data_IF_970944145085
#
_entry.id   IF_970944145085
#
_cell.length_a   1.000
_cell.length_b   1.000
_cell.length_c   1.000
_cell.angle_alpha   90.00
_cell.angle_beta   90.00
_cell.angle_gamma   90.00
#
_symmetry.space_group_name_H-M   'P 1'
#
loop_
_entity.id
_entity.type
_entity.pdbx_description
1 polymer ?
#
# COMPACT_ATOMS: atom_id res chain seq x y z
N UNK A 1 -9.75 -22.87 52.67
CA UNK A 1 -10.37 -20.94 51.93
C UNK A 1 -8.50 -20.60 51.35
N UNK A 2 -8.59 -20.84 50.29
CA UNK A 2 -6.91 -20.51 49.54
C UNK A 2 -7.76 -19.00 48.47
N UNK A 3 -7.51 -17.96 49.38
CA UNK A 3 -7.30 -16.68 48.51
C UNK A 3 -6.17 -16.44 47.64
N UNK A 4 -6.85 -15.82 45.75
CA UNK A 4 -6.34 -16.07 44.86
C UNK A 4 -5.35 -14.18 44.75
N UNK A 5 -4.14 -14.23 45.04
CA UNK A 5 -3.95 -13.42 44.20
C UNK A 5 -3.80 -13.39 42.94
N UNK A 6 -4.96 -11.89 42.15
CA UNK A 6 -4.49 -12.10 41.00
C UNK A 6 -3.55 -10.67 40.90
N UNK A 7 -2.41 -10.81 40.41
CA UNK A 7 -1.47 -9.77 40.34
C UNK A 7 -2.30 -9.14 39.04
N UNK A 8 -2.83 -7.94 38.77
CA UNK A 8 -3.23 -7.26 37.72
C UNK A 8 -1.74 -6.53 37.18
N UNK A 9 -1.07 -7.17 35.85
CA UNK A 9 -0.16 -6.82 34.89
C UNK A 9 -1.11 -5.31 34.08
N UNK A 10 -1.43 -4.58 34.64
CA UNK A 10 -2.04 -3.47 33.43
C UNK A 10 -1.02 -2.36 33.02
N UNK A 11 -0.28 -3.04 32.29
CA UNK A 11 0.66 -2.18 31.77
C UNK A 11 0.46 -1.41 31.01
N UNK A 12 -0.13 -0.45 30.76
CA UNK A 12 -0.81 0.78 30.31
C UNK A 12 0.10 1.04 28.90
N UNK A 13 -0.59 0.83 27.10
CA UNK A 13 0.58 0.61 26.42
C UNK A 13 1.28 2.79 25.99
N UNK A 14 2.10 2.70 26.30
CA UNK A 14 2.99 4.00 26.08
C UNK A 14 2.59 4.50 24.80
N UNK A 15 1.51 5.28 24.55
CA UNK A 15 0.89 6.38 23.94
C UNK A 15 2.35 6.89 23.44
N UNK A 16 2.87 6.98 22.54
CA UNK A 16 3.93 7.48 21.49
C UNK A 16 3.03 8.74 20.84
N UNK A 17 3.18 9.89 21.97
CA UNK A 17 2.23 10.98 21.36
C UNK A 17 3.40 11.49 19.98
N UNK A 18 2.31 11.19 18.89
CA UNK A 18 2.51 11.18 17.52
C UNK A 18 2.09 12.94 17.27
N UNK A 19 3.10 13.74 17.83
CA UNK A 19 2.87 15.30 18.19
C UNK A 19 3.18 15.94 16.61
N UNK A 20 3.98 15.16 15.73
CA UNK A 20 4.50 15.64 14.13
C UNK A 20 3.38 15.28 12.77
N UNK A 21 2.25 14.41 13.68
CA UNK A 21 1.36 13.57 12.50
C UNK A 21 0.57 14.71 12.00
N UNK A 22 -0.03 16.14 12.75
CA UNK A 22 -0.90 16.55 11.92
C UNK A 22 -0.51 17.24 11.56
N UNK A 23 0.58 17.73 11.05
CA UNK A 23 1.51 18.83 10.11
C UNK A 23 1.45 18.82 8.36
N UNK A 24 1.30 17.64 7.95
CA UNK A 24 1.23 16.77 6.71
C UNK A 24 -0.32 16.98 5.99
N UNK A 25 -1.24 16.31 7.06
CA UNK A 25 -2.58 16.73 7.10
C UNK A 25 -3.02 18.18 7.04
N UNK A 26 -2.63 18.73 7.97
CA UNK A 26 -2.99 20.52 7.49
C UNK A 26 -2.67 21.20 6.60
N UNK A 27 -1.42 20.84 6.13
CA UNK A 27 -1.22 21.58 4.88
C UNK A 27 -1.96 20.91 3.74
N UNK A 28 -2.01 19.58 3.55
CA UNK A 28 -2.56 19.02 2.44
C UNK A 28 -4.04 19.64 2.47
N UNK A 29 -4.72 19.87 3.57
CA UNK A 29 -6.10 20.41 3.78
C UNK A 29 -6.37 21.76 2.99
N UNK A 30 -5.48 22.69 3.80
CA UNK A 30 -4.72 23.99 3.27
C UNK A 30 -4.48 24.26 1.95
N UNK A 31 -3.71 23.18 1.02
CA UNK A 31 -3.18 23.46 -0.40
C UNK A 31 -5.14 22.70 -1.10
N UNK A 32 -5.50 22.01 -0.53
CA UNK A 32 -6.75 21.66 -1.09
C UNK A 32 -7.80 22.62 -0.93
N UNK A 33 -8.42 23.49 0.42
CA UNK A 33 -8.91 24.66 0.24
C UNK A 33 -8.73 25.94 -0.81
N UNK A 34 -7.32 25.83 -1.29
CA UNK A 34 -7.12 26.98 -1.87
C UNK A 34 -7.16 26.59 -3.35
N UNK A 35 -7.07 25.38 -3.46
CA UNK A 35 -7.21 24.99 -5.28
C UNK A 35 -8.43 24.95 -5.29
N UNK A 36 -9.45 24.31 -4.18
CA UNK A 36 -10.74 24.41 -4.47
C UNK A 36 -10.93 25.80 -4.62
N UNK A 37 -11.08 26.71 -3.96
CA UNK A 37 -11.76 28.43 -3.91
C UNK A 37 -10.66 28.85 -5.35
N UNK A 38 -9.86 28.37 -6.20
CA UNK A 38 -9.51 28.93 -7.14
C UNK A 38 -10.18 27.98 -8.65
N UNK A 39 -10.93 26.60 -8.56
CA UNK A 39 -11.59 26.54 -9.07
C UNK A 39 -12.72 26.61 -9.18
N UNK A 40 -13.31 26.72 -8.04
CA UNK A 40 -14.73 27.24 -7.90
C UNK A 40 -14.93 28.41 -8.35
N UNK A 41 -13.60 29.69 -8.47
CA UNK A 41 -13.98 30.95 -8.81
C UNK A 41 -14.28 30.83 -10.42
N UNK A 42 -12.97 30.12 -10.97
CA UNK A 42 -12.99 30.11 -12.23
C UNK A 42 -14.25 29.04 -13.12
N UNK A 43 -15.02 28.44 -12.42
CA UNK A 43 -15.93 27.28 -13.03
C UNK A 43 -17.50 28.62 -13.06
N UNK A 44 -16.89 29.70 -12.44
CA UNK A 44 -18.76 30.18 -11.92
C UNK A 44 -18.34 31.22 -13.04
N UNK A 45 -17.14 32.11 -13.03
CA UNK A 45 -16.98 32.75 -14.30
C UNK A 45 -16.86 32.05 -15.64
N UNK A 46 -16.92 30.75 -15.77
CA UNK A 46 -16.94 30.43 -17.43
C UNK A 46 -18.39 30.11 -17.30
N UNK A 47 -19.19 29.97 -16.50
CA UNK A 47 -20.82 29.86 -16.11
C UNK A 47 -21.27 31.35 -16.57
N UNK A 48 -20.75 32.66 -15.66
CA UNK A 48 -21.19 33.51 -15.79
C UNK A 48 -20.99 33.97 -17.39
N UNK A 49 -20.00 33.84 -17.60
CA UNK A 49 -19.35 34.62 -18.99
C UNK A 49 -19.75 33.71 -20.76
N UNK A 50 -19.14 32.67 -20.24
CA UNK A 50 -19.01 31.67 -21.53
C UNK A 50 -20.43 30.88 -21.78
N UNK A 51 -20.93 30.17 -20.71
CA UNK A 51 -22.14 29.57 -20.66
C UNK A 51 -23.63 30.67 -20.46
N UNK A 52 -23.57 31.76 -20.45
CA UNK A 52 -24.25 32.71 -19.94
C UNK A 52 -25.74 32.20 -18.79
N UNK A 53 -25.16 31.23 -17.88
CA UNK A 53 -25.84 31.11 -16.60
C UNK A 53 -26.15 31.89 -15.89
N UNK A 54 -27.55 31.89 -15.33
CA UNK A 54 -27.73 32.73 -14.31
C UNK A 54 -26.75 32.39 -12.84
N UNK A 55 -26.37 33.54 -12.41
CA UNK A 55 -26.03 33.80 -11.23
C UNK A 55 -25.80 32.37 -10.24
N UNK A 56 -27.44 32.23 -9.60
CA UNK A 56 -27.57 30.96 -9.30
C UNK A 56 -27.24 29.47 -9.62
N UNK A 57 -27.68 29.35 -10.86
CA UNK A 57 -26.76 28.33 -11.74
C UNK A 57 -25.44 28.22 -11.68
N UNK A 58 -24.55 29.11 -11.93
CA UNK A 58 -23.18 28.89 -11.79
C UNK A 58 -22.68 28.62 -10.90
N UNK A 59 -23.19 29.60 -9.29
CA UNK A 59 -22.53 28.95 -8.01
C UNK A 59 -23.62 27.80 -7.57
N UNK A 60 -24.26 27.34 -8.62
CA UNK A 60 -25.09 25.98 -7.77
C UNK A 60 -24.27 25.43 -8.12
N UNK A 61 -24.11 24.89 -9.83
CA UNK A 61 -23.29 24.02 -10.51
C UNK A 61 -21.65 23.81 -9.52
N UNK A 62 -20.80 25.09 -10.02
CA UNK A 62 -19.59 24.96 -9.05
C UNK A 62 -19.50 24.32 -7.71
N UNK A 63 -20.72 24.75 -6.79
CA UNK A 63 -20.38 24.40 -5.51
C UNK A 63 -20.81 22.65 -5.63
N UNK A 64 -21.65 22.24 -6.49
CA UNK A 64 -21.75 21.04 -6.49
C UNK A 64 -20.97 20.30 -6.38
N UNK A 65 -19.90 20.98 -7.84
CA UNK A 65 -18.75 20.13 -8.15
C UNK A 65 -17.44 19.77 -7.08
N UNK A 66 -17.46 21.20 -6.48
CA UNK A 66 -16.62 21.08 -5.76
C UNK A 66 -16.92 20.40 -3.95
N UNK A 67 -17.59 19.86 -3.43
CA UNK A 67 -18.53 19.83 -2.41
C UNK A 67 -18.58 18.31 -2.98
N UNK A 68 -18.39 17.96 -3.81
CA UNK A 68 -18.69 16.11 -4.65
C UNK A 68 -17.36 15.73 -4.24
N UNK A 69 -16.09 16.51 -4.84
CA UNK A 69 -14.61 15.81 -4.74
C UNK A 69 -14.31 15.90 -3.57
N UNK A 70 -14.82 16.81 -2.76
CA UNK A 70 -14.37 17.12 -1.41
C UNK A 70 -15.22 15.96 -0.52
N UNK A 71 -16.07 15.31 -0.94
CA UNK A 71 -16.80 14.54 -0.48
C UNK A 71 -16.20 13.20 -0.52
N UNK A 72 -15.87 13.06 -1.95
CA UNK A 72 -15.35 11.73 -2.34
C UNK A 72 -13.62 11.59 -1.90
N UNK A 73 -13.19 12.90 -1.83
CA UNK A 73 -12.03 12.73 -1.06
C UNK A 73 -12.01 12.34 0.44
N UNK A 74 -13.01 12.40 0.84
CA UNK A 74 -13.56 12.16 2.55
C UNK A 74 -13.54 10.65 2.37
N UNK A 75 -14.34 10.28 1.30
CA UNK A 75 -14.66 8.88 1.63
C UNK A 75 -13.67 8.07 1.28
N UNK A 76 -12.66 8.59 0.13
CA UNK A 76 -11.69 7.64 -0.13
C UNK A 76 -10.40 7.27 1.30
N UNK A 77 -9.73 8.42 1.74
CA UNK A 77 -9.77 8.47 3.18
C UNK A 77 -10.69 8.01 4.12
N UNK A 78 -11.50 7.60 4.66
CA UNK A 78 -11.90 6.73 5.50
C UNK A 78 -12.19 5.20 4.98
N UNK A 79 -12.27 4.66 3.48
CA UNK A 79 -11.48 3.36 3.64
C UNK A 79 -10.54 2.98 3.50
N UNK A 80 -9.20 4.06 2.99
CA UNK A 80 -8.07 3.67 2.91
C UNK A 80 -7.52 3.15 5.00
N UNK A 81 -8.31 4.43 5.86
CA UNK A 81 -8.19 3.67 7.44
C UNK A 81 -8.90 2.60 7.66
N UNK A 82 -9.76 2.18 6.91
CA UNK A 82 -10.69 0.96 6.95
C UNK A 82 -10.09 -0.14 6.58
N UNK A 83 -9.33 0.12 5.61
CA UNK A 83 -8.33 -1.38 5.37
C UNK A 83 -9.46 -1.63 3.73
N UNK A 84 -10.46 -0.92 3.59
CA UNK A 84 -11.05 -1.35 2.23
C UNK A 84 -10.61 -0.92 0.95
N UNK A 85 -10.87 -1.32 -0.38
CA UNK A 85 -9.91 -1.25 -1.23
C UNK A 85 -11.12 0.49 -1.77
N UNK A 86 -9.96 1.97 -1.61
CA UNK A 86 -10.06 2.59 -2.40
C UNK A 86 -9.74 3.10 -3.39
N UNK A 87 -9.09 2.07 -4.41
CA UNK A 87 -8.81 2.20 -5.83
C UNK A 87 -9.31 3.52 -6.56
N UNK A 88 -11.00 2.59 -6.37
CA UNK A 88 -12.17 3.30 -7.25
C UNK A 88 -12.39 5.39 -6.82
N UNK A 89 -12.12 4.93 -5.06
CA UNK A 89 -12.73 6.99 -4.84
C UNK A 89 -11.36 7.30 -5.23
N UNK A 90 -9.96 6.84 -5.20
CA UNK A 90 -8.84 7.62 -5.61
C UNK A 90 -8.88 7.93 -7.17
N UNK A 91 -9.62 6.96 -7.94
CA UNK A 91 -9.70 7.21 -9.59
C UNK A 91 -10.81 8.77 -9.48
N UNK A 92 -11.93 8.46 -8.49
CA UNK A 92 -12.98 9.56 -9.07
C UNK A 92 -12.55 11.00 -8.52
N UNK A 93 -11.76 11.10 -7.66
CA UNK A 93 -11.28 11.75 -7.12
C UNK A 93 -10.12 12.84 -8.15
N UNK A 94 -8.88 11.56 -8.76
CA UNK A 94 -9.02 12.58 -10.22
C UNK A 94 -9.60 12.83 -11.34
N UNK A 95 -10.42 11.94 -11.48
CA UNK A 95 -11.15 12.44 -12.78
C UNK A 95 -11.89 13.72 -11.86
N UNK A 96 -12.63 13.77 -11.23
CA UNK A 96 -13.30 14.83 -10.52
C UNK A 96 -12.29 16.27 -10.54
N UNK A 97 -11.24 16.25 -10.07
CA UNK A 97 -10.00 16.87 -10.04
C UNK A 97 -9.64 17.81 -11.38
N UNK A 98 -9.48 16.60 -12.25
CA UNK A 98 -9.27 16.79 -13.77
C UNK A 98 -10.71 17.81 -14.27
N UNK A 99 -11.95 17.19 -13.88
CA UNK A 99 -12.91 17.81 -14.56
C UNK A 99 -12.82 19.46 -13.86
N UNK A 100 -12.52 19.32 -12.86
CA UNK A 100 -12.47 20.81 -11.65
C UNK A 100 -11.79 21.51 -12.55
N UNK A 101 -10.24 21.46 -12.76
CA UNK A 101 -9.56 22.04 -14.03
C UNK A 101 -9.84 22.77 -14.99
N UNK A 102 -10.35 21.13 -16.01
CA UNK A 102 -10.75 21.95 -17.09
C UNK A 102 -11.78 22.68 -17.44
N UNK A 103 -12.71 22.94 -16.56
CA UNK A 103 -13.70 23.93 -16.41
C UNK A 103 -13.34 25.09 -15.96
N UNK A 104 -12.53 25.06 -15.31
CA UNK A 104 -11.66 26.39 -14.42
C UNK A 104 -10.91 27.18 -15.67
N UNK A 105 -10.46 26.22 -17.01
CA UNK A 105 -9.41 26.75 -17.12
C UNK A 105 -10.06 27.23 -18.54
N UNK A 106 -11.46 26.58 -19.00
CA UNK A 106 -12.02 26.95 -20.51
C UNK A 106 -12.89 28.40 -20.59
N UNK A 107 -12.52 28.71 -19.01
CA UNK A 107 -12.52 30.36 -19.55
C UNK A 107 -11.74 31.07 -20.14
N UNK A 108 -10.50 30.66 -19.87
CA UNK A 108 -9.36 31.48 -20.65
C UNK A 108 -9.31 30.96 -21.78
N UNK A 109 -9.78 30.10 -22.24
CA UNK A 109 -9.63 29.70 -23.50
C UNK A 109 -10.90 30.46 -24.50
N UNK A 110 -12.12 30.32 -24.06
CA UNK A 110 -13.30 31.03 -24.81
C UNK A 110 -12.90 32.26 -24.33
N UNK A 111 -12.22 33.03 -23.69
CA UNK A 111 -12.14 35.19 -23.39
C UNK A 111 -10.27 34.64 -23.41
N UNK A 112 -9.76 34.81 -25.39
CA UNK A 112 -8.62 34.89 -25.32
C UNK A 112 -7.79 36.26 -24.90
N UNK A 113 -6.69 36.33 -24.23
CA UNK A 113 -5.62 37.01 -24.01
C UNK A 113 -4.40 36.95 -24.33
N UNK A 114 -3.41 38.26 -24.30
CA UNK A 114 -2.28 37.44 -24.40
C UNK A 114 -1.24 36.59 -23.72
N UNK A 115 -1.74 36.76 -22.38
CA UNK A 115 -1.68 35.32 -21.48
C UNK A 115 -2.09 34.40 -21.31
N UNK A 116 -3.20 34.03 -21.89
CA UNK A 116 -4.28 33.28 -22.20
C UNK A 116 -2.91 31.57 -22.06
N UNK A 117 -2.13 31.17 -22.77
CA UNK A 117 -1.50 30.08 -22.26
C UNK A 117 -1.28 29.67 -20.92
N UNK A 118 -0.43 30.95 -20.38
CA UNK A 118 -0.40 30.68 -18.60
C UNK A 118 -1.41 30.70 -18.23
N UNK A 119 -2.27 31.57 -18.27
CA UNK A 119 -4.01 31.54 -17.56
C UNK A 119 -4.27 30.27 -17.44
N UNK A 120 -4.53 29.29 -18.43
CA UNK A 120 -4.80 28.03 -18.98
C UNK A 120 -4.63 27.28 -18.20
N UNK A 121 -2.65 26.96 -18.30
CA UNK A 121 -1.91 26.46 -16.97
C UNK A 121 -2.34 26.83 -15.92
N UNK A 122 -2.44 27.66 -15.11
CA UNK A 122 -2.64 28.06 -13.81
C UNK A 122 -3.84 27.89 -12.81
N UNK A 123 -4.98 28.21 -13.89
CA UNK A 123 -6.11 27.62 -13.76
C UNK A 123 -6.37 25.39 -13.63
N UNK A 124 -5.49 25.00 -14.49
CA UNK A 124 -5.65 24.09 -14.62
C UNK A 124 -4.93 23.22 -13.58
N UNK A 125 -3.56 23.27 -13.22
CA UNK A 125 -2.45 23.12 -12.13
C UNK A 125 -3.33 22.95 -10.87
N UNK A 126 -3.76 23.62 -10.05
CA UNK A 126 -3.92 23.48 -8.95
C UNK A 126 -5.07 22.70 -7.89
N UNK A 127 -5.95 22.34 -8.96
CA UNK A 127 -6.98 20.88 -8.77
C UNK A 127 -6.18 20.17 -8.93
N UNK A 128 -5.13 19.76 -9.49
CA UNK A 128 -4.44 18.38 -9.77
C UNK A 128 -3.49 18.43 -8.38
N UNK A 129 -2.41 19.47 -8.52
CA UNK A 129 -1.92 19.45 -7.24
C UNK A 129 -2.67 19.21 -5.93
N UNK A 130 -3.87 19.63 -5.79
CA UNK A 130 -4.46 19.36 -4.55
C UNK A 130 -4.74 17.22 -4.66
N UNK A 131 -5.25 17.48 -5.67
CA UNK A 131 -5.09 15.62 -5.71
C UNK A 131 -4.11 14.87 -5.77
N UNK A 132 -3.16 14.71 -6.35
CA UNK A 132 -2.17 14.56 -5.98
C UNK A 132 -1.19 14.64 -4.49
N UNK A 133 -1.24 15.67 -3.58
CA UNK A 133 -1.64 16.13 -2.11
C UNK A 133 -2.19 15.14 -1.60
N UNK A 134 -3.40 15.07 -1.74
CA UNK A 134 -4.34 13.97 -1.30
C UNK A 134 -3.89 12.65 -1.69
N UNK A 135 -3.50 11.81 -2.84
CA UNK A 135 -3.28 11.04 -2.90
C UNK A 135 -1.99 10.42 -2.30
N UNK A 136 -0.77 11.18 -1.89
CA UNK A 136 0.59 11.38 -1.28
C UNK A 136 -0.07 10.83 0.66
N UNK A 137 -0.67 11.62 0.86
CA UNK A 137 -1.51 11.45 2.13
C UNK A 137 -2.16 10.53 2.13
N UNK A 138 -3.14 9.58 1.44
CA UNK A 138 -3.43 8.66 1.70
C UNK A 138 -2.09 7.45 1.55
N UNK A 139 -1.62 7.38 0.76
CA UNK A 139 -0.25 6.53 0.45
C UNK A 139 0.56 6.31 1.85
N UNK A 140 0.86 7.70 2.31
CA UNK A 140 1.12 7.47 4.01
C UNK A 140 0.52 7.23 5.12
N UNK A 141 -0.26 7.67 4.69
CA UNK A 141 -1.41 6.72 5.84
C UNK A 141 -1.94 5.51 6.16
N UNK A 142 -1.59 5.07 4.93
CA UNK A 142 -1.80 3.48 4.67
C UNK A 142 -0.68 2.95 5.13
N UNK A 143 -0.29 3.41 4.63
CA UNK A 143 1.46 2.91 5.52
C UNK A 143 2.07 2.87 6.74
N UNK A 144 1.09 4.02 7.40
CA UNK A 144 1.08 3.64 8.86
C UNK A 144 0.03 2.90 9.59
N UNK A 145 -1.65 2.85 8.69
CA UNK A 145 -2.77 2.03 9.51
C UNK A 145 -2.13 0.43 8.87
N UNK A 146 -1.41 -0.06 8.24
CA UNK A 146 -0.76 -1.10 8.00
C UNK A 146 -0.15 -1.75 8.78
N UNK A 147 0.20 -0.87 9.36
CA UNK A 147 1.32 -1.05 10.89
C UNK A 147 2.20 -1.89 11.36
N UNK A 148 1.96 -2.75 10.36
CA UNK A 148 3.48 -3.64 9.85
C UNK A 148 4.46 -2.61 9.28
N UNK A 149 5.53 -2.08 9.80
CA UNK A 149 6.95 -1.72 9.19
C UNK A 149 7.28 -2.08 7.91
N UNK A 150 7.82 -1.91 7.25
CA UNK A 150 8.50 -2.59 6.02
C UNK A 150 8.94 -3.70 6.59
N UNK A 151 10.00 -3.41 7.97
CA UNK A 151 10.57 -4.75 8.76
C UNK A 151 9.77 -5.90 9.11
N UNK A 152 8.61 -5.36 9.95
CA UNK A 152 7.43 -6.06 10.33
C UNK A 152 6.79 -7.14 9.07
N UNK A 153 7.00 -6.84 8.14
CA UNK A 153 6.40 -7.40 6.88
C UNK A 153 7.15 -8.17 6.50
N UNK A 154 8.71 -8.06 5.93
CA UNK A 154 9.78 -8.63 5.65
C UNK A 154 9.94 -9.77 6.89
N UNK A 155 9.64 -9.74 8.53
CA UNK A 155 10.00 -10.64 9.58
C UNK A 155 8.77 -11.43 9.38
N UNK A 156 7.64 -11.01 8.60
CA UNK A 156 6.10 -11.79 8.71
C UNK A 156 6.53 -12.95 7.51
N UNK A 157 6.99 -12.34 6.29
CA UNK A 157 6.93 -13.12 5.42
C UNK A 157 8.22 -13.83 5.45
N UNK A 158 9.09 -13.91 6.09
CA UNK A 158 10.28 -14.97 6.28
C UNK A 158 9.70 -15.96 7.50
N UNK A 159 8.68 -15.98 7.82
CA UNK A 159 8.66 -16.78 9.08
C UNK A 159 7.53 -17.76 8.20
N UNK A 160 6.81 -17.19 7.35
CA UNK A 160 6.05 -17.63 6.65
C UNK A 160 6.86 -18.55 5.89
N UNK A 161 8.07 -18.11 4.97
CA UNK A 161 9.07 -18.81 3.79
C UNK A 161 9.35 -20.02 4.77
N UNK A 162 9.63 -19.98 6.16
CA UNK A 162 10.32 -21.01 6.99
C UNK A 162 9.43 -22.35 7.25
N UNK A 163 8.28 -21.73 7.38
CA UNK A 163 6.58 -22.35 7.10
C UNK A 163 6.52 -23.02 6.35
N UNK A 164 6.46 -22.52 5.19
CA UNK A 164 6.06 -23.33 3.93
C UNK A 164 6.97 -24.23 3.40
N UNK A 165 8.60 -24.16 3.52
CA UNK A 165 9.58 -24.94 3.56
C UNK A 165 9.37 -25.88 4.83
N UNK A 166 9.05 -26.02 5.82
CA UNK A 166 8.78 -26.74 6.85
C UNK A 166 7.34 -27.43 6.45
N UNK A 167 6.92 -27.16 6.18
CA UNK A 167 5.41 -28.02 5.24
C UNK A 167 5.80 -29.06 3.57
N UNK A 168 6.72 -28.22 2.98
CA UNK A 168 7.12 -28.93 1.67
C UNK A 168 8.34 -30.15 2.47
N UNK A 169 8.99 -29.67 3.29
CA UNK A 169 9.82 -30.80 3.89
C UNK A 169 9.08 -32.21 4.62
N UNK A 170 8.02 -31.94 5.73
CA UNK A 170 7.11 -32.98 6.07
C UNK A 170 6.74 -34.06 4.83
N UNK A 171 5.55 -33.19 4.01
CA UNK A 171 5.10 -33.57 2.37
C UNK A 171 6.10 -34.91 2.11
N UNK A 172 7.33 -33.79 1.81
CA UNK A 172 8.09 -34.99 0.69
C UNK A 172 8.38 -36.42 1.17
N UNK A 173 8.42 -35.89 2.82
CA UNK A 173 9.16 -37.38 3.73
C UNK A 173 8.21 -38.33 3.88
N UNK A 174 6.72 -37.89 4.05
CA UNK A 174 5.19 -38.88 3.94
C UNK A 174 4.82 -39.26 2.68
N UNK A 175 5.41 -38.49 1.05
CA UNK A 175 5.31 -38.91 0.14
C UNK A 175 6.61 -39.79 -0.30
N UNK A 176 7.15 -40.26 0.07
CA UNK A 176 8.71 -40.89 0.29
C UNK A 176 8.65 -42.38 0.25
N UNK A 177 8.88 -42.72 -1.01
CA UNK A 177 8.42 -44.70 -1.14
C UNK A 177 10.08 -45.17 -0.69
N UNK A 178 11.03 -44.81 -0.07
CA UNK A 178 12.05 -44.94 -0.16
C UNK A 178 13.10 -45.08 -1.21
N UNK A 179 12.62 -44.81 -2.34
CA UNK A 179 13.75 -44.61 -3.81
C UNK A 179 14.55 -43.40 -3.60
N UNK A 180 15.42 -43.96 -4.66
CA UNK A 180 16.62 -43.07 -4.53
C UNK A 180 16.73 -41.88 -4.82
N UNK A 181 15.28 -41.60 -6.01
CA UNK A 181 14.25 -40.34 -6.08
C UNK A 181 13.73 -39.61 -5.20
N UNK A 182 12.97 -40.37 -4.28
CA UNK A 182 12.39 -39.76 -3.28
C UNK A 182 13.18 -38.99 -2.23
N UNK A 183 14.14 -39.80 -2.31
CA UNK A 183 15.55 -39.18 -0.79
C UNK A 183 16.48 -38.08 -1.15
N UNK A 184 16.40 -37.99 -2.63
CA UNK A 184 16.97 -36.47 -3.05
C UNK A 184 15.77 -35.73 -2.86
N UNK A 185 15.11 -35.66 -3.07
CA UNK A 185 13.89 -35.06 -2.78
C UNK A 185 13.48 -34.46 -1.72
N UNK A 186 13.48 -35.45 -0.52
CA UNK A 186 13.36 -34.81 0.40
C UNK A 186 14.87 -33.79 1.30
N UNK A 187 16.16 -34.39 0.49
CA UNK A 187 17.13 -33.81 1.07
C UNK A 187 17.25 -32.54 0.61
N UNK A 188 16.56 -31.93 -0.58
CA UNK A 188 16.42 -31.06 -1.75
C UNK A 188 14.95 -29.95 -0.49
N UNK A 189 14.37 -30.69 -0.17
CA UNK A 189 13.01 -29.98 0.58
C UNK A 189 13.48 -29.56 1.66
N UNK A 190 14.68 -30.16 2.83
CA UNK A 190 15.06 -30.53 3.91
C UNK A 190 16.35 -28.98 3.73
N UNK A 191 17.47 -28.69 2.52
CA UNK A 191 18.04 -28.15 2.45
C UNK A 191 17.15 -26.64 2.73
N UNK A 192 16.22 -26.55 2.02
CA UNK A 192 15.65 -25.63 1.89
C UNK A 192 14.95 -24.87 3.12
N UNK A 193 14.53 -25.86 3.62
CA UNK A 193 14.08 -25.76 5.59
C UNK A 193 15.16 -24.84 5.85
N UNK A 194 16.25 -25.62 6.10
CA UNK A 194 17.55 -24.87 6.77
C UNK A 194 17.74 -23.37 6.33
N UNK A 195 17.58 -22.99 5.30
CA UNK A 195 18.13 -22.09 4.44
C UNK A 195 16.88 -21.24 4.62
N UNK A 196 16.09 -21.33 5.03
CA UNK A 196 14.73 -20.06 5.04
C UNK A 196 14.64 -20.30 6.74
N UNK A 197 15.36 -21.20 7.53
CA UNK A 197 14.97 -21.07 9.02
C UNK A 197 16.45 -19.90 9.15
N UNK A 198 17.76 -20.17 8.52
CA UNK A 198 18.96 -19.20 8.66
C UNK A 198 18.77 -17.68 7.91
N UNK A 199 17.68 -18.10 7.16
CA UNK A 199 16.88 -16.37 6.76
C UNK A 199 16.58 -15.91 7.60
N UNK A 200 15.75 -16.53 8.17
CA UNK A 200 14.22 -15.66 9.17
C UNK A 200 15.09 -15.44 10.86
N UNK A 201 16.66 -16.32 11.35
CA UNK A 201 17.20 -16.29 12.05
C UNK A 201 17.70 -15.11 11.88
N UNK A 202 18.50 -14.33 10.83
CA UNK A 202 19.21 -13.15 10.58
C UNK A 202 18.36 -11.95 10.61
N UNK A 203 16.73 -12.00 10.93
CA UNK A 203 16.26 -10.77 11.03
C UNK A 203 15.25 -10.83 12.05
N UNK A 204 15.25 -11.92 13.27
CA UNK A 204 14.61 -12.04 13.80
C UNK A 204 15.34 -12.55 15.29
N UNK A 205 15.20 -12.65 16.58
CA UNK A 205 15.62 -13.16 17.70
C UNK A 205 15.27 -14.26 17.87
N UNK A 206 15.86 -15.31 18.41
CA UNK A 206 14.98 -16.69 18.78
C UNK A 206 13.82 -16.59 19.52
N UNK A 207 13.50 -15.45 20.22
CA UNK A 207 12.62 -15.33 21.13
C UNK A 207 11.10 -14.49 20.32
N UNK A 208 11.59 -13.97 19.00
CA UNK A 208 10.61 -13.42 18.33
C UNK A 208 10.03 -13.77 17.49
N UNK A 209 10.98 -15.10 16.59
CA UNK A 209 10.80 -16.25 16.24
C UNK A 209 9.66 -17.25 16.63
N UNK A 210 10.09 -17.68 18.13
CA UNK A 210 9.47 -18.74 19.02
C UNK A 210 8.07 -17.96 19.06
N UNK A 211 7.84 -17.10 19.63
CA UNK A 211 6.61 -16.14 19.61
C UNK A 211 5.61 -16.20 18.23
N UNK A 212 6.58 -15.94 17.10
CA UNK A 212 5.70 -15.59 16.03
C UNK A 212 5.42 -17.29 15.09
N UNK A 213 5.94 -18.13 15.94
CA UNK A 213 5.92 -19.45 15.37
C UNK A 213 5.27 -20.16 16.27
N UNK A 214 4.56 -19.88 17.20
CA UNK A 214 3.65 -20.30 18.16
C UNK A 214 2.01 -19.04 17.61
N UNK A 215 2.32 -18.01 17.44
CA UNK A 215 0.87 -17.73 16.80
C UNK A 215 0.86 -18.34 15.77
N UNK A 216 1.19 -18.87 14.96
CA UNK A 216 0.76 -19.04 13.85
C UNK A 216 0.55 -21.05 13.69
N UNK A 217 0.58 -21.17 14.52
CA UNK A 217 0.63 -22.81 15.10
C UNK A 217 -0.73 -22.87 15.08
N UNK A 218 -1.42 -21.82 16.32
CA UNK A 218 -2.41 -21.43 16.50
C UNK A 218 -3.37 -21.11 15.56
N UNK A 219 -3.00 -20.06 15.20
CA UNK A 219 -3.67 -20.06 13.36
C UNK A 219 -4.01 -20.92 12.60
N UNK A 220 -3.19 -22.09 12.42
CA UNK A 220 -3.65 -23.17 11.92
C UNK A 220 -4.46 -24.19 12.36
N UNK A 221 -3.93 -24.19 13.55
CA UNK A 221 -5.35 -25.05 14.22
C UNK A 221 -6.53 -24.41 14.45
N UNK A 222 -6.63 -23.13 14.60
CA UNK A 222 -8.10 -22.24 14.33
C UNK A 222 -8.04 -22.84 12.93
N UNK A 223 -7.69 -22.35 12.07
CA UNK A 223 -7.74 -22.57 10.30
C UNK A 223 -8.25 -24.44 10.11
N UNK A 224 -7.77 -24.90 10.83
CA UNK A 224 -8.11 -26.68 10.84
C UNK A 224 -9.48 -27.15 11.64
N UNK A 225 -9.84 -26.64 13.41
CA UNK A 225 -10.81 -26.62 13.43
C UNK A 225 -12.19 -26.03 12.58
N UNK A 226 -11.64 -25.11 11.91
CA UNK A 226 -12.77 -23.92 11.26
C UNK A 226 -12.91 -24.68 9.42
N UNK A 227 -11.82 -25.41 9.09
CA UNK A 227 -11.92 -26.54 7.49
C UNK A 227 -12.56 -27.41 8.25
N UNK A 228 -12.13 -27.94 9.34
CA UNK A 228 -12.99 -29.70 9.56
C UNK A 228 -14.97 -29.10 9.84
N UNK A 229 -14.86 -28.10 10.19
CA UNK A 229 -16.14 -27.20 10.35
C UNK A 229 -17.25 -27.15 9.47
N UNK A 230 -16.10 -26.69 7.99
CA UNK A 230 -16.54 -26.69 7.09
C UNK A 230 -16.64 -28.07 6.12
N UNK A 231 -16.06 -28.76 6.40
CA UNK A 231 -16.32 -30.59 6.09
C UNK A 231 -17.45 -30.94 6.68
N UNK A 232 -17.62 -30.76 7.40
CA UNK A 232 -18.94 -31.37 8.78
C UNK A 232 -20.10 -30.66 7.93
N UNK A 233 -19.92 -29.42 7.69
CA UNK A 233 -20.78 -28.76 6.56
C UNK A 233 -20.92 -28.73 5.42
N UNK A 234 -20.16 -29.22 4.52
CA UNK A 234 -19.84 -29.99 3.56
C UNK A 234 -20.73 -31.06 2.94
N UNK A 235 -20.54 -32.34 3.93
CA UNK A 235 -20.94 -33.64 4.14
C UNK A 235 -22.46 -33.55 4.64
N UNK A 236 -22.23 -32.54 5.63
CA UNK A 236 -24.12 -32.27 6.33
C UNK A 236 -24.99 -31.57 4.60
N UNK A 237 -24.73 -31.30 3.70
CA UNK A 237 -25.08 -30.88 2.27
C UNK A 237 -25.38 -31.47 1.36
N UNK A 238 -24.14 -32.46 1.60
CA UNK A 238 -24.28 -34.09 0.75
C UNK A 238 -25.27 -34.70 1.71
N UNK A 239 -25.78 -34.76 2.16
CA UNK A 239 -26.70 -35.60 3.17
C UNK A 239 -28.16 -34.82 3.16
N UNK A 240 -28.06 -33.50 2.53
CA UNK A 240 -29.00 -32.58 2.58
C UNK A 240 -29.61 -32.39 1.19
N UNK A 241 -28.25 -33.31 -0.07
CA UNK A 241 -29.10 -33.50 -1.72
C UNK A 241 -28.84 -32.10 -2.18
N UNK A 242 -27.73 -30.91 -1.29
CA UNK A 242 -27.52 -29.96 -2.02
C UNK A 242 -26.25 -29.89 -2.61
N UNK A 243 -25.53 -30.67 -2.73
CA UNK A 243 -24.20 -30.72 -3.43
C UNK A 243 -24.53 -31.89 -3.97
N UNK A 244 -24.25 -31.67 -5.86
CA UNK A 244 -24.34 -32.58 -6.62
C UNK A 244 -23.34 -33.69 -6.45
N UNK A 245 -23.26 -34.92 -5.87
CA UNK A 245 -22.69 -36.01 -6.13
C UNK A 245 -22.03 -36.66 -7.80
N UNK A 246 -21.29 -37.01 -7.98
CA UNK A 246 -20.52 -37.24 -8.87
C UNK A 246 -21.27 -38.16 -9.75
N UNK A 247 -21.39 -37.57 -10.75
CA UNK A 247 -22.93 -37.53 -11.93
C UNK A 247 -22.79 -38.96 -12.72
N UNK A 248 -23.86 -39.81 -12.29
CA UNK A 248 -24.00 -41.13 -12.95
C UNK A 248 -23.78 -41.38 -13.98
N UNK A 249 -22.77 -42.24 -15.17
CA UNK A 249 -23.02 -42.14 -16.77
C UNK A 249 -23.91 -41.83 -17.45
N UNK A 250 -25.14 -41.65 -16.60
CA UNK A 250 -26.60 -41.73 -17.51
C UNK A 250 -26.71 -39.93 -17.61
N UNK A 251 -26.60 -39.28 -16.72
CA UNK A 251 -26.38 -37.99 -16.88
C UNK A 251 -25.34 -37.31 -17.56
N UNK A 252 -24.01 -37.73 -17.58
CA UNK A 252 -23.10 -37.26 -18.67
C UNK A 252 -23.56 -37.00 -20.12
N UNK A 253 -24.03 -38.26 -20.22
CA UNK A 253 -25.37 -38.89 -21.18
C UNK A 253 -26.07 -37.28 -21.85
N UNK A 254 -26.31 -37.19 -20.62
CA UNK A 254 -27.64 -35.99 -20.80
C UNK A 254 -26.68 -34.69 -21.35
N UNK A 255 -26.04 -34.26 -20.25
CA UNK A 255 -25.16 -33.28 -20.56
C UNK A 255 -24.50 -33.21 -21.58
N UNK A 256 -24.09 -34.46 -22.39
CA UNK A 256 -23.70 -34.43 -23.75
C UNK A 256 -24.74 -34.12 -25.45
N UNK A 257 -26.10 -34.00 -24.53
CA UNK A 257 -26.71 -33.55 -25.94
C UNK A 257 -27.33 -32.17 -25.78
N UNK A 258 -26.95 -32.10 -24.20
CA UNK A 258 -26.94 -30.31 -24.59
C UNK A 258 -25.59 -29.05 -24.44
N UNK A 259 -24.64 -30.04 -25.21
CA UNK A 259 -23.95 -29.34 -25.50
C UNK A 259 -23.31 -29.28 -27.61
N UNK A 260 -24.54 -29.25 -27.77
CA UNK A 260 -24.71 -28.88 -29.67
C UNK A 260 -24.65 -27.31 -29.74
N UNK A 261 -23.54 -26.39 -30.42
CA UNK A 261 -23.81 -25.25 -30.97
C UNK A 261 -24.91 -24.80 -31.55
N UNK A 262 -25.23 -23.17 -30.81
CA UNK A 262 -26.22 -22.79 -30.92
C UNK A 262 -26.00 -22.04 -32.08
N UNK A 263 -26.76 -21.93 -33.05
CA UNK A 263 -25.90 -21.06 -34.45
C UNK A 263 -25.90 -19.28 -34.15
N UNK A 264 -25.44 -18.96 -35.10
CA UNK A 264 -25.05 -17.67 -34.75
C UNK A 264 -25.80 -16.53 -35.00
N UNK A 265 -26.58 -16.31 -35.04
CA UNK A 265 -28.28 -15.51 -35.10
C UNK A 265 -28.45 -14.78 -33.98
N UNK A 266 -28.46 -14.82 -32.78
CA UNK A 266 -28.55 -13.95 -31.66
C UNK A 266 -28.00 -12.75 -31.27
N UNK A 267 -26.55 -13.13 -31.67
CA UNK A 267 -25.61 -11.93 -31.47
C UNK A 267 -26.08 -10.21 -32.40
N UNK A 268 -26.93 -10.23 -32.94
CA UNK A 268 -27.77 -9.20 -34.01
C UNK A 268 -28.47 -8.42 -32.97
N UNK A 269 -29.17 -9.42 -32.39
CA UNK A 269 -30.57 -8.73 -31.45
C UNK A 269 -30.12 -7.92 -30.58
N UNK A 270 -29.25 -8.12 -29.43
CA UNK A 270 -28.79 -7.67 -28.31
C UNK A 270 -27.99 -6.17 -29.05
N UNK A 271 -27.43 -6.29 -29.73
CA UNK A 271 -26.95 -4.50 -30.65
C UNK A 271 -27.94 -3.77 -31.52
N UNK A 272 -29.12 -4.28 -31.42
CA UNK A 272 -30.14 -3.72 -32.14
C UNK A 272 -31.53 -2.79 -30.81
N UNK A 273 -31.72 -3.86 -29.56
CA UNK A 273 -32.01 -3.05 -28.38
C UNK A 273 -31.50 -2.02 -27.47
N UNK A 274 -29.54 -2.09 -28.18
CA UNK A 274 -28.92 -0.83 -27.68
C UNK A 274 -29.37 0.69 -28.26
N UNK A 275 -29.57 0.15 -29.64
CA UNK A 275 -29.33 1.11 -30.54
C UNK A 275 -30.97 1.67 -30.47
N UNK A 276 -32.21 1.03 -30.62
CA UNK A 276 -33.79 1.35 -30.04
C UNK A 276 -33.78 2.57 -29.01
N UNK A 277 -33.20 1.80 -27.45
CA UNK A 277 -33.68 2.52 -26.80
C UNK A 277 -32.76 3.94 -26.40
N UNK A 278 -32.09 4.28 -27.51
CA UNK A 278 -31.32 5.61 -27.89
C UNK A 278 -32.25 6.55 -28.75
N UNK A 279 -33.20 5.99 -29.02
CA UNK A 279 -34.38 7.12 -30.17
C UNK A 279 -35.48 7.08 -30.02
N UNK A 280 -35.83 6.49 -28.57
CA UNK A 280 -37.23 7.29 -27.90
C UNK A 280 -37.17 8.29 -26.80
N UNK A 281 -36.16 8.75 -26.63
CA UNK A 281 -36.17 9.81 -26.62
C UNK A 281 -36.58 11.31 -26.73
N UNK A 282 -37.88 11.10 -26.84
CA UNK A 282 -38.79 12.77 -27.21
C UNK A 282 -39.45 13.27 -25.84
N UNK A 283 -39.76 14.55 -26.18
CA UNK A 283 -39.90 15.26 -24.82
C UNK A 283 -41.02 15.48 -23.83
N UNK A 284 -40.48 15.28 -22.81
CA UNK A 284 -41.66 15.51 -21.76
C UNK A 284 -42.33 16.62 -21.28
N UNK A 285 -43.56 16.96 -22.03
CA UNK A 285 -44.42 18.15 -21.38
C UNK A 285 -43.76 18.35 -20.03
N UNK A 286 -44.29 19.67 -19.70
CA UNK A 286 -43.78 20.07 -17.96
C UNK A 286 -45.44 19.74 -17.46
N UNK A 287 -45.19 18.95 -16.44
CA UNK A 287 -46.57 18.84 -15.65
C UNK A 287 -46.39 20.61 -14.57
N UNK A 288 -47.98 20.35 -14.49
CA UNK A 288 -48.30 21.96 -13.82
C UNK A 288 -48.61 21.27 -12.22
N UNK A 289 -47.72 21.76 -11.41
CA UNK A 289 -47.97 21.64 -10.12
C UNK A 289 -48.66 23.51 -9.21
N UNK A 290 -48.77 23.11 -8.24
CA UNK A 290 -49.93 24.50 -7.79
C UNK A 290 -49.22 25.74 -7.04
N UNK A 291 -49.83 26.47 -7.91
CA UNK A 291 -49.05 27.85 -7.11
C UNK A 291 -49.65 27.88 -5.59
N UNK A 292 -48.26 27.91 -4.69
CA UNK A 292 -48.05 28.81 -3.31
C UNK A 292 -47.92 30.35 -3.61
N UNK A 293 -49.18 31.08 -3.39
CA UNK A 293 -49.27 32.44 -3.07
C UNK A 293 -48.19 33.37 -2.21
N UNK A 294 -46.98 33.73 -2.91
CA UNK A 294 -46.48 34.56 -1.58
C UNK A 294 -46.62 35.90 -2.17
N UNK A 295 -47.20 36.62 -1.22
CA UNK A 295 -47.37 37.92 -0.93
C UNK A 295 -46.16 39.03 -0.87
N UNK A 296 -46.01 39.63 -1.51
CA UNK A 296 -44.79 40.07 -1.27
C UNK A 296 -44.66 41.83 -1.93
N UNK A 297 -45.45 42.40 -1.04
CA UNK A 297 -45.63 43.98 -0.99
C UNK A 297 -44.12 44.48 -1.50
N UNK A 298 -44.90 45.83 -2.70
CA UNK A 298 -43.68 46.39 -3.54
C UNK A 298 -43.18 47.71 -2.23
N UNK A 299 -41.94 48.03 -2.37
CA UNK A 299 -41.62 49.53 -2.69
C UNK A 299 -41.04 49.74 -4.02
N UNK A 300 -41.80 50.78 -4.72
CA UNK A 300 -40.86 51.55 -5.99
C UNK A 300 -39.96 52.82 -5.30
N UNK A 301 -38.98 52.82 -6.08
CA UNK A 301 -38.41 54.36 -6.34
C UNK A 301 -37.31 54.22 -7.66
N UNK A 302 -37.95 54.88 -8.19
CA UNK A 302 -37.30 55.42 -9.07
C UNK A 302 -35.72 55.12 -10.12
N UNK A 303 -36.60 55.30 -11.56
CA UNK A 303 -35.83 55.88 -12.19
C UNK A 303 -34.06 56.69 -11.86
N UNK A 304 -33.09 56.24 -12.46
CA UNK A 304 -32.44 57.05 -12.74
C UNK A 304 -30.93 56.40 -13.47
N UNK A 305 -31.05 56.85 -14.69
CA UNK A 305 -29.93 56.21 -15.32
C UNK A 305 -28.97 57.37 -15.06
N UNK A 306 -27.95 56.33 -15.02
CA UNK A 306 -25.96 56.29 -14.14
C UNK A 306 -24.90 55.31 -15.06
N UNK A 307 -24.21 55.69 -16.02
CA UNK A 307 -23.26 55.03 -16.57
C UNK A 307 -22.33 54.39 -15.65
N UNK A 308 -22.09 52.90 -16.04
CA UNK A 308 -21.28 51.89 -15.02
C UNK A 308 -19.56 52.51 -15.06
N UNK A 309 -19.35 52.79 -13.40
CA UNK A 309 -18.22 52.77 -13.60
C UNK A 309 -17.77 51.62 -12.47
N UNK A 310 -16.56 50.73 -13.25
CA UNK A 310 -16.45 49.79 -12.09
C UNK A 310 -15.06 49.99 -11.06
N UNK A 311 -15.58 49.62 -10.02
CA UNK A 311 -15.21 50.00 -8.51
C UNK A 311 -14.68 48.68 -8.12
N UNK A 312 -12.88 49.40 -8.32
CA UNK A 312 -12.33 48.72 -7.67
C UNK A 312 -11.72 48.70 -6.50
N UNK A 313 -12.59 48.33 -5.78
CA UNK A 313 -12.46 48.08 -3.90
C UNK A 313 -12.62 46.34 -4.05
N UNK A 314 -11.57 45.79 -3.89
CA UNK A 314 -11.61 44.62 -2.96
C UNK A 314 -10.27 44.30 -1.89
N UNK A 315 -10.33 45.71 -1.08
CA UNK A 315 -9.78 46.08 0.13
C UNK A 315 -10.77 45.92 1.03
N UNK A 316 -11.00 44.92 2.37
CA UNK A 316 -11.66 44.93 3.61
C UNK A 316 -12.61 43.88 2.89
N UNK A 317 -13.14 42.60 2.78
CA UNK A 317 -13.59 41.78 3.42
C UNK A 317 -13.13 41.30 4.35
N UNK A 318 -14.29 41.14 5.77
CA UNK A 318 -14.14 40.72 7.46
C UNK A 318 -13.62 38.98 6.90
N UNK A 319 -12.97 38.73 6.38
CA UNK A 319 -12.63 37.38 6.22
C UNK A 319 -11.34 37.31 7.09
N UNK A 320 -10.47 37.91 6.92
CA UNK A 320 -9.16 38.21 8.10
C UNK A 320 -9.14 38.55 9.36
N UNK A 321 -10.64 39.14 9.62
CA UNK A 321 -11.05 39.46 10.67
C UNK A 321 -11.83 38.16 11.78
N UNK A 322 -12.63 37.38 11.14
CA UNK A 322 -12.87 36.23 11.50
C UNK A 322 -12.13 34.72 11.61
N UNK A 323 -11.07 34.98 10.80
CA UNK A 323 -9.88 33.87 10.90
C UNK A 323 -9.54 34.98 12.50
N UNK A 324 -8.85 35.72 12.55
CA UNK A 324 -8.35 36.32 13.87
C UNK A 324 -8.64 35.91 15.12
N UNK A 325 -10.24 36.20 14.35
CA UNK A 325 -11.31 36.29 15.88
C UNK A 325 -11.54 34.42 16.26
N UNK A 326 -11.59 33.72 15.27
CA UNK A 326 -11.26 32.13 15.39
C UNK A 326 -10.01 31.47 16.17
N UNK A 327 -8.85 32.38 15.86
CA UNK A 327 -7.72 31.72 16.30
C UNK A 327 -7.40 32.14 17.74
N UNK A 328 -7.56 33.42 17.81
CA UNK A 328 -7.51 34.69 18.98
C UNK A 328 -8.22 33.73 20.29
N UNK A 329 -9.36 33.35 20.33
CA UNK A 329 -10.33 32.94 21.45
C UNK A 329 -10.17 31.67 21.78
N UNK A 330 -8.64 30.79 21.91
CA UNK A 330 -8.38 29.58 22.17
C UNK A 330 -7.94 30.29 24.30
N UNK A 331 -8.39 29.70 24.98
CA UNK A 331 -8.02 29.69 26.00
C UNK A 331 -6.69 29.04 26.64
N UNK A 332 -6.21 29.75 27.00
CA UNK A 332 -4.71 29.30 27.83
C UNK A 332 -4.49 27.95 27.53
N UNK A 333 -3.86 26.85 27.11
CA UNK A 333 -3.71 25.75 26.36
C UNK A 333 -2.86 25.12 28.43
N UNK A 334 -3.82 23.98 28.48
CA UNK A 334 -3.49 23.79 29.95
C UNK A 334 -2.00 22.63 30.52
N UNK A 335 -0.67 23.02 29.64
CA UNK A 335 0.80 23.55 29.65
C UNK A 335 1.36 24.49 30.25
N UNK A 336 0.57 25.80 30.23
CA UNK A 336 1.17 27.25 31.18
C UNK A 336 0.80 26.54 32.69
N UNK A 337 0.55 25.85 32.96
CA UNK A 337 0.67 25.37 34.69
C UNK A 337 2.13 24.81 34.95
N UNK A 338 2.60 25.43 35.71
CA UNK A 338 3.93 25.89 36.02
C UNK A 338 4.00 23.91 36.68
N UNK A 339 5.08 23.38 36.59
CA UNK A 339 4.81 21.38 37.13
C UNK A 339 5.28 22.02 39.01
N UNK A 340 4.09 20.99 39.45
CA UNK A 340 4.15 21.40 41.49
C UNK A 340 5.83 20.61 41.21
N UNK A 341 6.28 21.44 42.56
CA UNK A 341 7.69 21.11 42.62
C UNK A 341 8.19 20.30 43.71
N UNK A 342 6.89 19.29 43.73
CA UNK A 342 7.01 18.00 44.98
C UNK A 342 6.43 16.71 44.62
N UNK A 343 7.53 16.27 43.34
CA UNK A 343 7.44 14.47 43.23
C UNK A 343 8.77 14.36 43.67
N UNK A 344 8.56 14.30 45.05
CA UNK A 344 9.70 13.12 45.26
C UNK A 344 10.04 11.72 44.28
N UNK A 345 11.14 11.30 43.66
CA UNK A 345 11.40 9.77 43.39
C UNK A 345 11.35 8.51 44.18
N UNK A 346 10.90 7.53 43.79
CA UNK A 346 10.51 6.46 44.89
C UNK A 346 12.28 5.77 44.47
N UNK A 347 12.66 5.26 45.65
CA UNK A 347 13.61 4.86 46.16
C UNK A 347 13.34 3.56 45.27
N UNK A 348 14.60 2.88 44.41
CA UNK A 348 14.91 1.60 43.43
C UNK A 348 15.61 1.44 44.51
N UNK A 349 15.12 0.22 45.19
CA UNK A 349 15.58 -0.94 45.88
C UNK A 349 16.34 -2.07 45.24
N UNK A 350 17.42 -2.45 45.09
CA UNK A 350 18.06 -3.67 44.03
C UNK A 350 17.82 -4.75 44.94
N UNK A 351 17.37 -6.05 43.90
CA UNK A 351 16.62 -6.82 43.82
C UNK A 351 18.01 -8.20 44.61
N UNK A 352 17.02 -9.04 45.95
CA UNK A 352 17.97 -9.72 46.14
C UNK A 352 18.16 -10.76 45.52
N UNK A 353 19.60 -10.85 45.77
CA UNK A 353 20.35 -12.30 44.84
C UNK A 353 19.57 -13.92 45.71
N UNK A 354 18.78 -14.02 44.45
CA UNK A 354 18.77 -16.02 45.09
C UNK A 354 19.86 -16.67 44.45
N UNK A 355 20.16 -17.58 45.04
CA UNK A 355 21.34 -18.26 44.61
C UNK A 355 20.56 -19.84 44.62
N UNK A 356 20.35 -19.90 43.00
CA UNK A 356 20.57 -21.54 42.57
C UNK A 356 20.52 -21.74 41.24
N UNK A 357 22.12 -21.92 40.71
CA UNK A 357 22.71 -22.97 39.93
C UNK A 357 23.51 -23.38 40.31
N UNK A 358 23.88 -24.70 41.22
CA UNK A 358 24.79 -25.48 40.96
C UNK A 358 24.57 -26.82 40.72
N UNK A 359 24.40 -26.98 39.68
CA UNK A 359 24.75 -29.02 39.21
C UNK A 359 24.55 -28.79 37.88
N UNK A 360 25.52 -29.60 37.28
CA UNK A 360 25.43 -30.49 36.09
C UNK A 360 25.81 -29.74 34.72
N UNK A 361 26.05 -29.54 33.73
CA UNK A 361 27.36 -30.72 33.26
C UNK A 361 28.69 -30.22 32.65
N UNK A 362 29.84 -31.37 32.93
CA UNK A 362 31.01 -32.11 32.68
C UNK A 362 30.64 -32.90 31.85
N UNK A 363 30.29 -32.84 30.80
CA UNK A 363 30.86 -34.58 29.71
C UNK A 363 30.35 -33.63 28.42
N UNK A 364 31.47 -33.32 28.03
CA UNK A 364 31.29 -33.44 26.13
C UNK A 364 32.44 -32.47 25.35
N UNK A 365 33.70 -32.75 25.87
CA UNK A 365 34.88 -32.30 25.24
C UNK A 365 35.79 -33.15 24.61
N UNK A 366 35.41 -34.33 24.98
CA UNK A 366 36.83 -35.44 24.38
C UNK A 366 35.83 -35.92 23.24
N UNK A 367 34.56 -35.58 22.78
CA UNK A 367 34.35 -36.36 21.16
C UNK A 367 34.17 -35.02 20.03
N UNK A 368 34.49 -33.38 20.47
CA UNK A 368 34.62 -32.71 19.55
C UNK A 368 36.06 -32.67 19.04
N UNK A 369 37.37 -33.18 19.46
CA UNK A 369 38.32 -33.34 19.12
C UNK A 369 38.75 -34.33 18.14
N UNK A 370 37.95 -36.01 18.24
CA UNK A 370 38.16 -36.51 17.14
C UNK A 370 37.19 -36.48 15.64
N UNK A 371 36.10 -35.62 16.12
CA UNK A 371 35.62 -34.72 14.94
C UNK A 371 36.02 -34.05 14.20
N UNK A 372 36.81 -33.09 14.81
CA UNK A 372 37.43 -31.57 14.13
C UNK A 372 38.83 -32.40 13.10
N UNK A 373 39.13 -33.55 13.71
CA UNK A 373 40.35 -33.94 12.93
C UNK A 373 39.93 -34.74 11.82
N UNK A 374 38.95 -35.44 11.92
CA UNK A 374 37.98 -36.07 10.84
C UNK A 374 37.69 -35.13 9.62
N UNK A 375 37.33 -34.04 9.88
CA UNK A 375 36.99 -32.89 8.93
C UNK A 375 37.99 -32.45 8.19
N UNK A 376 39.35 -32.16 9.12
CA UNK A 376 40.45 -31.83 8.37
C UNK A 376 40.81 -32.63 7.21
N UNK A 377 41.13 -33.93 7.60
CA UNK A 377 41.81 -34.74 6.55
C UNK A 377 40.68 -35.30 5.47
N UNK A 378 39.58 -35.17 5.87
CA UNK A 378 38.58 -35.10 4.35
C UNK A 378 38.98 -33.71 3.66
N UNK A 379 38.82 -32.47 3.83
CA UNK A 379 39.16 -31.51 3.20
C UNK A 379 40.43 -31.25 2.08
N UNK A 380 41.81 -31.91 3.14
CA UNK A 380 43.19 -32.29 2.35
C UNK A 380 42.82 -33.30 1.30
N UNK A 381 41.73 -34.13 1.42
CA UNK A 381 41.89 -35.07 -0.08
C UNK A 381 40.93 -34.69 -1.32
N UNK A 382 40.34 -34.10 -0.96
CA UNK A 382 39.06 -33.12 -1.79
C UNK A 382 39.93 -31.97 -2.83
N UNK A 383 41.07 -31.48 -2.47
CA UNK A 383 41.54 -30.65 -3.06
C UNK A 383 41.97 -30.63 -4.42
N UNK A 384 42.38 -31.58 -4.97
CA UNK A 384 43.20 -32.55 -5.83
C UNK A 384 41.84 -32.26 -7.19
N UNK A 385 40.63 -32.43 -7.19
CA UNK A 385 39.79 -33.05 -8.53
C UNK A 385 38.63 -31.44 -8.83
N UNK A 386 39.21 -30.28 -8.34
CA UNK A 386 38.23 -29.23 -9.50
C UNK A 386 39.18 -28.56 -10.68
N UNK A 387 38.72 -30.01 -11.20
CA UNK A 387 39.30 -29.88 -12.57
C UNK A 387 37.90 -29.01 -13.79
N UNK A 388 38.63 -27.45 -13.57
CA UNK A 388 38.14 -27.45 -14.78
C UNK A 388 36.47 -27.17 -15.54
N UNK A 389 35.55 -26.15 -14.31
CA UNK A 389 34.23 -25.79 -14.69
C UNK A 389 34.59 -24.71 -15.41
N UNK A 390 34.06 -24.90 -16.87
CA UNK A 390 34.53 -23.95 -18.29
C UNK A 390 33.89 -22.91 -17.96
N UNK A 391 33.07 -22.25 -17.58
CA UNK A 391 32.21 -20.94 -16.50
C UNK A 391 32.85 -20.55 -16.12
N UNK A 392 33.99 -21.33 -14.96
CA UNK A 392 34.69 -20.25 -14.12
C UNK A 392 35.69 -19.79 -15.03
N UNK A 393 36.41 -19.91 -15.95
CA UNK A 393 37.70 -19.80 -16.79
C UNK A 393 36.88 -18.49 -17.43
N UNK A 394 35.83 -18.88 -18.02
CA UNK A 394 35.08 -17.72 -18.97
C UNK A 394 34.63 -16.83 -18.42
N UNK A 395 34.38 -16.61 -16.61
CA UNK A 395 34.29 -15.47 -16.08
C UNK A 395 35.20 -14.92 -15.48
N UNK A 396 36.73 -15.59 -15.40
CA UNK A 396 37.28 -14.79 -14.82
C UNK A 396 38.12 -14.09 -16.26
N UNK A 397 37.89 -14.32 -17.33
CA UNK A 397 38.26 -13.91 -18.77
C UNK A 397 37.51 -12.56 -18.56
N UNK A 398 36.60 -12.72 -18.24
CA UNK A 398 35.40 -10.87 -18.69
C UNK A 398 35.44 -10.14 -17.56
N UNK A 399 36.16 -10.62 -16.41
CA UNK A 399 37.06 -10.04 -15.15
C UNK A 399 38.24 -9.24 -15.61
N UNK A 400 39.01 -10.10 -16.40
CA UNK A 400 40.58 -9.81 -16.97
C UNK A 400 40.08 -8.23 -17.90
N UNK A 401 39.06 -9.10 -18.76
CA UNK A 401 39.08 -7.86 -20.25
C UNK A 401 38.87 -6.52 -19.21
N UNK A 402 37.66 -6.55 -18.27
CA UNK A 402 36.97 -5.25 -17.42
C UNK A 402 37.78 -4.40 -17.27
N UNK A 403 38.96 -5.19 -16.36
CA UNK A 403 39.92 -4.85 -15.78
C UNK A 403 41.47 -3.96 -16.98
N UNK A 404 41.42 -4.38 -17.85
CA UNK A 404 41.74 -3.65 -18.68
C UNK A 404 41.53 -2.48 -19.90
N UNK A 405 40.31 -2.07 -19.78
CA UNK A 405 39.63 -1.25 -19.78
C UNK A 405 38.33 -1.72 -21.04
N UNK A 406 38.50 -2.84 -21.59
CA UNK A 406 37.71 -2.99 -22.78
C UNK A 406 36.06 -2.71 -22.27
N UNK A 407 35.19 -2.36 -23.39
CA UNK A 407 33.73 -1.93 -23.34
C UNK A 407 32.81 -3.29 -23.25
N UNK A 408 31.76 -2.97 -22.46
CA UNK A 408 31.09 -4.38 -22.24
C UNK A 408 30.44 -5.37 -23.59
N UNK A 409 30.58 -4.28 -24.73
CA UNK A 409 30.68 -4.77 -26.18
C UNK A 409 31.75 -5.64 -26.97
N UNK A 410 32.91 -5.08 -26.81
CA UNK A 410 33.97 -5.84 -27.14
C UNK A 410 34.20 -7.09 -25.77
N UNK A 411 33.85 -7.25 -24.88
CA UNK A 411 33.57 -8.35 -23.97
C UNK A 411 32.76 -9.35 -24.22
N UNK A 412 32.09 -8.77 -25.02
CA UNK A 412 30.88 -10.35 -25.37
C UNK A 412 31.19 -10.15 -26.51
N UNK A 413 31.79 -9.86 -27.74
CA UNK A 413 32.61 -10.17 -28.82
C UNK A 413 33.38 -11.02 -28.62
N UNK A 414 34.93 -10.76 -27.75
CA UNK A 414 35.37 -12.08 -27.55
C UNK A 414 35.42 -12.78 -26.51
N UNK A 415 34.40 -13.10 -25.64
CA UNK A 415 34.15 -14.39 -24.76
C UNK A 415 33.05 -14.98 -25.67
N UNK A 416 32.50 -14.80 -26.68
CA UNK A 416 31.21 -15.18 -27.52
C UNK A 416 30.18 -15.23 -26.02
N UNK A 417 29.50 -14.13 -25.65
CA UNK A 417 28.62 -14.18 -24.53
C UNK A 417 27.97 -12.82 -24.83
N UNK A 418 27.00 -13.14 -24.43
CA UNK A 418 25.63 -11.75 -24.31
C UNK A 418 26.26 -10.51 -23.26
N UNK A 419 26.12 -9.54 -23.66
CA UNK A 419 26.48 -8.07 -22.80
C UNK A 419 25.56 -7.85 -21.39
N UNK A 420 24.76 -8.81 -21.69
CA UNK A 420 23.75 -9.16 -20.07
C UNK A 420 24.54 -9.86 -19.05
N UNK A 421 24.89 -11.04 -20.11
CA UNK A 421 26.06 -11.90 -19.46
C UNK A 421 27.29 -10.99 -18.84
N UNK A 422 28.01 -10.40 -19.43
CA UNK A 422 29.05 -9.49 -19.26
C UNK A 422 28.96 -8.56 -17.76
N UNK A 423 27.64 -7.76 -18.14
CA UNK A 423 27.35 -7.10 -16.88
C UNK A 423 26.80 -7.00 -15.30
N UNK A 424 26.27 -8.36 -15.73
CA UNK A 424 26.00 -9.59 -15.00
C UNK A 424 27.40 -10.43 -13.94
N UNK A 425 28.00 -10.88 -14.99
CA UNK A 425 29.79 -10.85 -14.19
C UNK A 425 30.51 -9.90 -13.34
N UNK A 426 30.35 -8.57 -14.12
CA UNK A 426 31.62 -7.81 -13.70
C UNK A 426 30.89 -7.09 -12.65
N UNK A 427 29.46 -6.94 -12.31
CA UNK A 427 28.49 -6.33 -11.10
C UNK A 427 28.83 -7.50 -9.79
N UNK A 428 28.65 -8.67 -9.96
CA UNK A 428 28.82 -9.93 -9.09
C UNK A 428 30.18 -10.28 -8.32
N UNK A 429 31.17 -9.66 -9.65
CA UNK A 429 32.68 -9.67 -9.01
C UNK A 429 33.28 -8.29 -7.96
N UNK A 430 32.38 -6.89 -9.00
CA UNK A 430 32.89 -5.95 -7.87
C UNK A 430 32.03 -5.83 -6.82
N UNK A 431 30.73 -6.91 -6.43
CA UNK A 431 30.08 -6.72 -5.14
C UNK A 431 30.57 -7.65 -4.01
N UNK A 432 32.00 -8.42 -4.55
CA UNK A 432 32.80 -9.56 -3.97
C UNK A 432 34.31 -8.69 -3.70
N UNK A 433 34.79 -8.07 -4.31
CA UNK A 433 35.82 -7.25 -3.96
C UNK A 433 35.78 -6.64 -2.79
N UNK A 434 36.19 -7.34 -1.36
CA UNK A 434 36.44 -6.88 0.02
C UNK A 434 36.72 -5.22 -0.28
N UNK A 435 36.07 -4.49 0.32
CA UNK A 435 36.05 -2.64 0.54
C UNK A 435 37.66 -2.51 1.11
N UNK A 436 38.82 -3.42 1.23
CA UNK A 436 40.14 -3.30 1.81
C UNK A 436 41.16 -2.53 1.02
N UNK A 437 40.92 -2.49 -0.49
CA UNK A 437 42.50 -1.98 -1.24
C UNK A 437 42.41 -0.81 -1.69
N UNK A 438 41.08 0.04 -1.80
CA UNK A 438 41.42 1.57 -2.56
C UNK A 438 41.87 2.24 -0.88
N UNK A 439 40.90 2.06 0.54
CA UNK A 439 41.22 2.74 1.15
C UNK A 439 42.46 2.81 2.07
N UNK A 440 43.05 2.06 1.37
CA UNK A 440 44.72 1.79 2.61
C UNK A 440 45.53 2.50 1.46
N UNK A 441 45.69 3.01 0.31
CA UNK A 441 46.48 3.61 -0.39
C UNK A 441 46.35 5.11 -0.34
N UNK A 442 45.07 6.27 0.16
CA UNK A 442 44.90 7.18 0.85
C UNK A 442 44.90 7.30 1.84
N UNK A 443 46.10 6.44 3.29
CA UNK A 443 46.13 6.68 4.09
C UNK A 443 47.85 6.29 4.26
N UNK A 444 48.95 5.93 3.53
CA UNK A 444 49.92 6.12 3.11
C UNK A 444 50.40 7.57 2.09
N UNK A 445 49.70 8.09 2.48
CA UNK A 445 50.21 9.31 1.18
C UNK A 445 49.52 10.63 2.12
#
# INVERSE_FOLDING_TARGET
MTQQDRAATSGSPRQVRYRGRHLPMIAVVVAATIATALAYRGMVLFGLEVAHMTPVEAYGMAGFLEVSLVAVALMARNAALEGRPYGVLLTLTWVLSGTSGVFAALHEVAVPTESTPYMVVFRFVPPLVAALMWHLALVGERHMVTGHTLDERRRESRVHQYVTALEQWRDARVDSSGSASDLRKVRAAHQNQRAARDGALKLLTVEDFERRMQVWVERLEAAERHGNRLDLIGASSVKRGTARGPLSPADAAAAERQSAPVPVAEARELTALVTESARDAAPARPAEAPAVAATTTAPGVADDDQPYVPDTAFEDLEFGASVRKALGNRDSLPWDQPAPEDAAAPAVEPPTATGHTRRVEVFDLVQRGAAAEQAQAAVETAGATADDDPTAERDRRIVDLSRQGYNQREIAEQVDVSRSVVSRVVRRYKDQQPAGDEDRQLVDA
#
